data_IF_701579289449
#
_entry.id   IF_701579289449
#
_cell.length_a   1.000
_cell.length_b   1.000
_cell.length_c   1.000
_cell.angle_alpha   90.00
_cell.angle_beta   90.00
_cell.angle_gamma   90.00
#
_symmetry.space_group_name_H-M   'P 1'
#
loop_
_entity.id
_entity.type
_entity.pdbx_description
1 polymer ?
#
# COMPACT_ATOMS: atom_id res chain seq x y z
N UNK A 1 -2.57 2.17 -25.57
CA UNK A 1 -2.79 0.94 -25.57
C UNK A 1 -3.62 1.60 -24.01
N UNK A 2 -4.81 0.86 -22.94
CA UNK A 2 -5.19 0.59 -22.13
C UNK A 2 -3.57 0.36 -20.65
N UNK A 3 -3.09 1.08 -19.76
CA UNK A 3 -2.16 0.95 -18.60
C UNK A 3 -3.15 -0.28 -17.91
N UNK A 4 -2.14 -1.19 -17.30
CA UNK A 4 -2.75 -2.37 -16.63
C UNK A 4 -1.72 -2.40 -15.52
N UNK A 5 -2.71 -2.63 -14.60
CA UNK A 5 -1.80 -2.53 -12.97
C UNK A 5 -2.52 -4.01 -12.52
N UNK A 6 -1.36 -5.12 -11.82
CA UNK A 6 -1.63 -6.41 -11.27
C UNK A 6 -1.47 -6.00 -9.67
N UNK A 7 -2.80 -6.23 -8.93
CA UNK A 7 -2.77 -5.78 -7.20
C UNK A 7 -2.94 -6.71 -6.73
N UNK A 8 -1.80 -7.56 -6.40
CA UNK A 8 -1.67 -9.03 -5.18
C UNK A 8 -2.09 -8.32 -3.57
N UNK A 9 -3.17 -8.27 -3.56
CA UNK A 9 -3.69 -8.16 -1.54
C UNK A 9 -4.83 -9.05 -1.70
N UNK A 10 -5.18 -8.78 -0.17
CA UNK A 10 -6.47 -9.28 0.03
C UNK A 10 -8.02 -8.54 -0.48
N UNK A 11 -9.21 -9.39 -0.32
CA UNK A 11 -10.42 -8.48 -0.34
C UNK A 11 -11.15 -8.90 0.55
N UNK A 12 -11.29 -7.54 1.44
CA UNK A 12 -12.14 -7.73 2.13
C UNK A 12 -13.41 -7.15 1.63
N UNK A 13 -14.75 -8.18 2.30
CA UNK A 13 -15.74 -7.90 1.40
C UNK A 13 -16.67 -7.07 2.14
N UNK A 14 -16.53 -6.71 3.42
CA UNK A 14 -16.87 -5.51 4.38
C UNK A 14 -16.14 -4.34 4.80
N UNK A 15 -15.83 -3.21 4.54
CA UNK A 15 -14.83 -2.36 5.20
C UNK A 15 -14.00 -1.95 3.62
N UNK A 16 -13.53 -0.72 3.64
CA UNK A 16 -13.17 -0.21 2.72
C UNK A 16 -11.59 -0.30 3.01
N UNK A 17 -10.58 -1.25 2.64
CA UNK A 17 -9.19 -1.57 2.08
C UNK A 17 -9.52 -2.47 1.05
N UNK A 18 -7.92 -3.03 1.57
CA UNK A 18 -7.22 -3.77 0.15
C UNK A 18 -7.79 -4.14 -0.79
N UNK A 19 -7.90 -4.99 -1.88
CA UNK A 19 -8.57 -4.80 -3.40
C UNK A 19 -9.94 -3.93 -3.27
N UNK A 20 -10.44 -4.02 -2.41
CA UNK A 20 -11.88 -3.31 -2.41
C UNK A 20 -12.09 -1.42 -2.72
N UNK A 21 -10.70 -1.22 -2.31
CA UNK A 21 -10.22 -0.07 -2.58
C UNK A 21 -9.43 0.06 -3.65
N UNK A 22 -8.84 -0.55 -4.32
CA UNK A 22 -7.87 -0.64 -4.93
C UNK A 22 -8.35 -0.52 -6.45
N UNK A 23 -9.25 -1.25 -6.37
CA UNK A 23 -10.09 -1.77 -7.52
C UNK A 23 -10.87 0.23 -7.97
N UNK A 24 -11.59 0.61 -7.44
CA UNK A 24 -12.45 1.56 -7.57
C UNK A 24 -11.09 3.13 -8.11
N UNK A 25 -10.44 3.18 -7.29
CA UNK A 25 -9.44 4.35 -7.25
C UNK A 25 -8.69 3.77 -8.37
N UNK A 26 -8.00 2.79 -8.97
CA UNK A 26 -7.42 3.00 -10.21
C UNK A 26 -7.92 2.47 -11.32
N UNK A 27 -9.30 2.42 -11.23
CA UNK A 27 -10.32 2.46 -12.41
C UNK A 27 -11.00 3.93 -12.95
N UNK A 28 -10.97 4.58 -11.39
CA UNK A 28 -11.47 6.38 -11.43
C UNK A 28 -10.35 7.24 -12.32
N UNK A 29 -8.86 6.57 -11.83
CA UNK A 29 -7.44 7.05 -12.74
C UNK A 29 -7.13 6.29 -14.20
N UNK A 30 -8.14 6.22 -15.09
CA UNK A 30 -8.26 5.38 -15.87
C UNK A 30 -7.41 3.96 -16.39
N UNK A 31 -7.14 3.49 -14.88
CA UNK A 31 -5.74 2.19 -15.15
C UNK A 31 -6.97 1.26 -14.72
N UNK A 32 -6.42 -0.03 -15.85
CA UNK A 32 -7.36 -1.62 -15.94
C UNK A 32 -6.71 -2.24 -14.10
N UNK A 33 -7.43 -2.12 -13.23
CA UNK A 33 -6.77 -2.85 -12.14
C UNK A 33 -7.21 -4.48 -12.11
N UNK A 34 -6.20 -5.28 -12.83
CA UNK A 34 -5.98 -6.52 -12.14
C UNK A 34 -5.88 -7.75 -10.70
N UNK A 35 -6.67 -7.72 -10.14
CA UNK A 35 -6.50 -7.69 -9.14
C UNK A 35 -6.36 -9.82 -8.88
N UNK A 36 -5.09 -9.97 -8.15
CA UNK A 36 -4.95 -11.22 -7.77
C UNK A 36 -5.31 -11.33 -6.23
N UNK A 37 -6.40 -11.70 -5.77
CA UNK A 37 -6.38 -12.28 -4.14
C UNK A 37 -5.30 -12.77 -3.17
N UNK A 38 -5.08 -12.82 -2.40
CA UNK A 38 -4.06 -13.15 -1.08
C UNK A 38 -5.01 -13.98 -0.53
N UNK A 39 -6.04 -13.43 0.17
CA UNK A 39 -7.01 -13.83 1.09
C UNK A 39 -8.02 -13.20 0.41
N UNK A 40 -9.61 -13.76 1.09
CA UNK A 40 -11.38 -13.44 1.13
C UNK A 40 -11.43 -13.31 2.60
N UNK A 41 -11.77 -12.19 2.97
CA UNK A 41 -12.30 -11.98 4.63
C UNK A 41 -13.88 -11.91 4.08
N UNK A 42 -14.74 -11.78 4.99
CA UNK A 42 -16.36 -11.30 5.23
C UNK A 42 -16.06 -10.08 5.58
N UNK A 43 -15.01 -9.55 6.25
CA UNK A 43 -14.84 -7.95 6.80
C UNK A 43 -13.16 -8.14 7.24
N UNK A 44 -12.75 -6.54 6.91
CA UNK A 44 -11.23 -6.61 7.30
C UNK A 44 -11.25 -7.37 9.15
N UNK A 45 -9.62 -7.36 9.39
CA UNK A 45 -9.26 -7.95 10.79
C UNK A 45 -9.70 -6.86 12.07
N UNK A 46 -9.56 -5.70 11.69
CA UNK A 46 -10.03 -4.83 12.65
C UNK A 46 -11.77 -5.02 13.30
N UNK A 47 -12.24 -5.80 13.04
CA UNK A 47 -13.74 -6.11 13.44
C UNK A 47 -13.76 -7.18 14.62
N UNK A 48 -14.61 -7.08 15.74
CA UNK A 48 -14.40 -8.06 16.71
C UNK A 48 -14.31 -9.25 16.13
N UNK A 49 -14.88 -9.53 15.07
CA UNK A 49 -14.77 -11.00 14.08
C UNK A 49 -14.74 -10.78 12.90
N UNK A 50 -14.13 -12.07 11.82
CA UNK A 50 -14.04 -12.19 11.15
C UNK A 50 -14.17 -13.36 10.35
N UNK A 51 -14.14 -14.15 8.83
CA UNK A 51 -14.15 -15.40 8.85
C UNK A 51 -13.23 -15.00 7.40
N UNK A 52 -12.04 -15.87 7.01
CA UNK A 52 -11.75 -16.02 5.84
C UNK A 52 -11.10 -16.86 4.99
N UNK A 53 -10.60 -17.04 4.14
CA UNK A 53 -9.96 -17.69 3.39
C UNK A 53 -8.80 -17.89 2.40
N UNK A 54 -7.96 -18.21 3.25
CA UNK A 54 -6.30 -18.42 2.47
C UNK A 54 -6.76 -18.87 1.09
N UNK A 55 -6.20 -17.64 0.07
CA UNK A 55 -6.05 -18.35 -1.24
C UNK A 55 -4.96 -18.74 -1.77
N UNK A 56 -3.75 -18.87 -0.54
CA UNK A 56 -2.37 -19.34 -1.62
C UNK A 56 -2.17 -20.47 -2.49
N UNK A 57 -3.39 -21.41 -2.42
CA UNK A 57 -3.74 -22.58 -3.09
C UNK A 57 -3.96 -22.68 -4.80
N UNK A 58 -4.57 -21.15 -4.67
CA UNK A 58 -5.38 -20.68 -6.14
C UNK A 58 -4.66 -20.08 -7.08
N UNK A 59 -3.52 -19.18 -5.82
CA UNK A 59 -2.77 -18.53 -6.78
C UNK A 59 -1.87 -18.42 -7.84
N UNK A 60 -1.50 -19.37 -7.83
CA UNK A 60 -0.28 -20.07 -9.20
C UNK A 60 -1.34 -20.03 -10.22
N UNK A 61 -2.48 -19.93 -10.16
CA UNK A 61 -3.33 -19.98 -11.34
C UNK A 61 -3.52 -19.08 -12.17
N UNK A 62 -3.61 -17.86 -11.57
CA UNK A 62 -3.07 -16.56 -12.35
C UNK A 62 -1.57 -16.24 -12.87
N UNK A 63 -0.43 -17.04 -12.60
CA UNK A 63 0.29 -16.89 -13.18
C UNK A 63 0.72 -17.72 -14.53
N UNK A 64 0.17 -18.90 -14.75
CA UNK A 64 -0.12 -20.13 -15.66
C UNK A 64 -1.41 -19.43 -16.75
N UNK A 65 -2.34 -18.95 -16.43
CA UNK A 65 -3.57 -18.22 -17.15
C UNK A 65 -3.12 -17.37 -17.72
N UNK A 66 -2.78 -16.01 -17.25
CA UNK A 66 -2.24 -14.78 -17.64
C UNK A 66 -0.89 -15.01 -18.46
N UNK A 67 -0.35 -16.05 -18.33
CA UNK A 67 0.92 -16.55 -19.12
C UNK A 67 0.47 -16.92 -20.82
N UNK A 68 -0.90 -17.64 -20.78
CA UNK A 68 -1.60 -18.35 -21.86
C UNK A 68 -1.36 -17.10 -22.80
N UNK A 69 -2.73 -15.87 -21.74
CA UNK A 69 -3.15 -14.88 -22.35
C UNK A 69 -2.41 -13.92 -22.95
N UNK A 70 -0.92 -14.13 -22.78
CA UNK A 70 -0.02 -12.92 -22.95
C UNK A 70 0.36 -11.90 -22.52
N UNK A 71 -0.48 -11.68 -21.27
CA UNK A 71 -0.42 -10.54 -20.52
C UNK A 71 0.70 -9.92 -20.37
N UNK A 72 0.59 -8.21 -20.22
CA UNK A 72 1.79 -7.73 -19.71
C UNK A 72 1.23 -6.54 -19.15
N UNK A 73 2.05 -6.14 -17.55
CA UNK A 73 1.46 -5.42 -17.02
C UNK A 73 2.27 -4.13 -16.95
N UNK A 74 1.78 -2.90 -16.35
CA UNK A 74 2.56 -1.74 -16.78
C UNK A 74 3.06 -1.33 -15.32
N UNK A 75 2.64 -1.98 -14.32
CA UNK A 75 3.04 -1.94 -13.10
C UNK A 75 2.40 -3.26 -12.29
N UNK A 76 3.23 -3.64 -10.83
CA UNK A 76 2.51 -4.56 -9.91
C UNK A 76 2.71 -3.91 -9.37
N UNK A 77 1.46 -4.01 -8.24
CA UNK A 77 1.56 -3.68 -6.45
C UNK A 77 0.96 -4.99 -5.55
N UNK A 78 1.96 -4.80 -4.65
CA UNK A 78 1.71 -5.87 -3.55
C UNK A 78 0.83 -4.83 -2.35
N UNK A 79 0.33 -6.02 -1.55
CA UNK A 79 -0.47 -5.28 -0.73
C UNK A 79 -0.17 -6.62 1.07
N UNK A 80 -1.28 -6.82 1.86
CA UNK A 80 -1.48 -8.16 2.19
C UNK A 80 -0.80 -9.46 2.06
N UNK A 81 0.09 -10.14 2.49
CA UNK A 81 0.66 -11.40 2.50
C UNK A 81 0.52 -12.16 3.69
N UNK A 82 -0.62 -12.83 3.73
CA UNK A 82 -0.49 -13.67 4.93
C UNK A 82 0.43 -14.91 5.17
N UNK A 83 1.38 -15.39 4.12
CA UNK A 83 2.31 -16.38 4.42
C UNK A 83 3.90 -16.19 3.60
N UNK A 84 4.64 -16.71 3.86
CA UNK A 84 6.05 -16.71 3.51
C UNK A 84 5.93 -17.39 1.91
N UNK A 85 5.04 -18.63 1.53
CA UNK A 85 4.48 -19.43 0.27
C UNK A 85 4.31 -18.25 -0.23
N UNK A 86 3.07 -17.18 -0.05
CA UNK A 86 2.89 -15.35 -0.87
C UNK A 86 3.73 -14.67 -0.93
N UNK A 87 4.85 -14.35 -0.60
CA UNK A 87 6.06 -14.00 -0.45
C UNK A 87 6.75 -14.47 -1.78
N UNK A 88 6.95 -16.07 -1.61
CA UNK A 88 6.98 -16.68 -2.81
C UNK A 88 6.40 -16.39 -4.23
N UNK A 89 5.66 -16.64 -4.13
CA UNK A 89 4.41 -16.38 -5.12
C UNK A 89 4.43 -14.79 -5.93
N UNK A 90 4.86 -13.62 -5.05
CA UNK A 90 5.34 -12.60 -5.44
C UNK A 90 6.32 -12.90 -6.81
N UNK A 91 7.31 -13.16 -5.78
CA UNK A 91 8.70 -13.88 -7.08
C UNK A 91 8.08 -14.33 -7.84
N UNK A 92 7.82 -15.50 -8.15
CA UNK A 92 7.62 -15.71 -9.12
C UNK A 92 6.51 -14.98 -10.22
N UNK A 93 5.80 -14.42 -9.49
CA UNK A 93 4.92 -13.55 -10.47
C UNK A 93 5.61 -12.43 -10.85
N UNK A 94 6.41 -11.58 -10.30
CA UNK A 94 7.36 -10.67 -10.80
C UNK A 94 8.59 -11.61 -12.01
N UNK A 95 9.22 -12.57 -11.40
CA UNK A 95 10.01 -13.45 -12.71
C UNK A 95 8.79 -13.37 -14.26
N UNK A 96 7.67 -13.92 -14.02
CA UNK A 96 6.90 -13.65 -15.06
C UNK A 96 6.51 -12.56 -16.14
N UNK A 97 6.22 -11.77 -15.31
CA UNK A 97 5.10 -10.71 -15.73
C UNK A 97 6.03 -9.08 -15.38
N UNK A 98 7.25 -9.24 -14.36
CA UNK A 98 8.05 -7.64 -13.89
C UNK A 98 8.75 -7.26 -14.91
N UNK A 99 9.30 -7.59 -16.06
CA UNK A 99 9.73 -6.96 -17.01
C UNK A 99 9.43 -5.62 -17.63
N UNK A 100 10.00 -4.32 -17.16
CA UNK A 100 9.18 -2.99 -17.36
C UNK A 100 8.38 -2.74 -16.91
N UNK A 101 7.52 -3.53 -15.87
CA UNK A 101 6.58 -2.93 -14.84
C UNK A 101 7.01 -2.30 -13.74
N UNK A 102 6.47 -0.77 -12.96
CA UNK A 102 6.77 -0.50 -11.90
C UNK A 102 6.40 -1.07 -11.25
N UNK A 103 6.97 -1.32 -10.03
CA UNK A 103 6.80 -2.67 -8.85
C UNK A 103 6.79 -1.32 -7.56
N UNK A 104 5.85 -1.41 -7.22
CA UNK A 104 5.28 -1.06 -6.10
C UNK A 104 4.61 -1.57 -4.63
N UNK A 105 5.70 -1.90 -3.90
CA UNK A 105 5.25 -2.68 -2.84
C UNK A 105 4.95 -2.01 -1.34
N UNK A 106 3.61 -2.05 -0.82
CA UNK A 106 3.24 -1.66 0.25
C UNK A 106 3.08 -3.16 0.92
N UNK A 107 3.78 -2.86 1.96
CA UNK A 107 4.43 -3.89 3.21
C UNK A 107 3.30 -4.26 4.60
N UNK A 108 2.66 -4.19 4.34
CA UNK A 108 1.15 -4.63 4.91
C UNK A 108 1.79 -5.44 6.09
N UNK A 109 1.69 -4.98 7.28
CA UNK A 109 2.23 -6.21 8.83
C UNK A 109 1.88 -5.43 9.75
N UNK A 110 1.63 -4.56 9.94
CA UNK A 110 1.33 -3.80 11.41
C UNK A 110 1.53 -1.95 11.50
N UNK A 111 0.74 -1.80 12.89
CA UNK A 111 0.61 -0.38 13.07
C UNK A 111 1.20 -0.10 14.42
N UNK A 112 1.44 1.22 14.66
CA UNK A 112 1.22 1.90 16.22
C UNK A 112 2.72 0.94 16.86
N UNK A 113 3.71 0.57 16.18
CA UNK A 113 4.42 -0.45 17.02
C UNK A 113 4.08 -1.49 16.82
N UNK A 114 2.96 -2.17 16.42
CA UNK A 114 2.85 -3.60 16.75
C UNK A 114 2.30 -4.27 15.12
N UNK A 115 2.43 -5.79 15.37
CA UNK A 115 2.75 -6.55 14.23
C UNK A 115 0.63 -6.94 14.34
N UNK A 116 0.26 -6.74 12.86
CA UNK A 116 -1.45 -7.10 12.59
C UNK A 116 -1.45 -8.68 13.46
N UNK A 117 -2.48 -9.09 13.70
CA UNK A 117 -2.54 -10.53 14.51
C UNK A 117 -2.69 -11.48 13.75
N UNK A 118 -2.48 -11.54 12.14
CA UNK A 118 -2.28 -12.13 11.47
C UNK A 118 -0.96 -12.89 10.71
N UNK A 119 0.51 -11.91 11.87
CA UNK A 119 1.60 -11.66 11.10
C UNK A 119 2.26 -12.08 12.23
N UNK A 120 2.85 -12.95 11.97
CA UNK A 120 4.30 -13.68 12.55
C UNK A 120 5.47 -12.28 12.59
N UNK A 121 6.57 -12.85 13.90
CA UNK A 121 7.70 -11.59 13.72
C UNK A 121 8.71 -12.22 12.48
N UNK A 122 8.67 -13.61 12.21
CA UNK A 122 9.35 -13.97 10.56
C UNK A 122 8.88 -13.87 9.72
N UNK A 123 7.82 -13.50 9.37
CA UNK A 123 7.12 -13.39 8.33
C UNK A 123 7.29 -11.63 8.12
N UNK A 124 7.29 -10.62 9.03
CA UNK A 124 7.24 -9.57 9.04
C UNK A 124 8.74 -9.19 8.52
N UNK A 125 9.96 -10.17 9.04
CA UNK A 125 10.92 -9.73 8.48
C UNK A 125 11.22 -10.40 7.42
N UNK A 126 10.57 -11.69 6.85
CA UNK A 126 10.43 -11.77 5.18
C UNK A 126 10.17 -10.95 4.53
N UNK A 127 9.52 -9.59 4.81
CA UNK A 127 9.38 -8.80 3.93
C UNK A 127 10.25 -7.76 3.22
N UNK A 128 11.39 -8.08 4.37
CA UNK A 128 13.03 -7.31 3.60
C UNK A 128 13.61 -7.95 2.42
N UNK A 129 12.65 -9.19 2.21
CA UNK A 129 13.03 -9.62 0.67
C UNK A 129 12.73 -8.81 -0.46
N UNK A 130 11.46 -7.92 -0.33
CA UNK A 130 11.18 -6.95 -1.49
C UNK A 130 11.89 -5.69 -1.59
N UNK A 131 13.20 -5.86 -0.56
CA UNK A 131 13.92 -4.01 -0.87
C UNK A 131 14.34 -3.99 -2.37
N UNK A 132 15.46 -5.51 -2.53
CA UNK A 132 15.94 -5.43 -3.96
C UNK A 132 15.13 -5.54 -5.08
N UNK A 133 13.85 -5.54 -5.13
CA UNK A 133 13.08 -5.62 -6.42
C UNK A 133 12.18 -3.82 -6.92
N UNK A 134 12.01 -3.13 -5.39
CA UNK A 134 10.95 -2.29 -5.41
C UNK A 134 11.43 -1.34 -5.92
N UNK A 135 10.51 -0.83 -6.70
CA UNK A 135 10.58 0.65 -6.94
C UNK A 135 10.17 2.16 -6.46
N UNK A 136 9.15 1.49 -5.47
CA UNK A 136 8.45 2.42 -4.66
C UNK A 136 8.04 1.29 -3.33
N UNK A 137 8.16 1.99 -2.37
CA UNK A 137 8.29 1.70 -0.89
C UNK A 137 6.71 2.77 -0.33
N UNK A 138 5.90 2.41 0.29
CA UNK A 138 4.78 3.00 0.96
C UNK A 138 4.50 2.78 2.22
N UNK A 139 5.39 1.70 3.72
CA UNK A 139 5.34 1.88 4.57
C UNK A 139 4.85 2.66 5.64
N UNK A 140 4.06 2.19 6.09
CA UNK A 140 3.96 3.28 7.98
C UNK A 140 5.33 3.44 8.52
N UNK A 141 5.18 4.09 9.07
CA UNK A 141 6.28 4.23 10.55
C UNK A 141 6.87 3.26 11.10
N UNK A 142 5.74 1.94 11.01
CA UNK A 142 5.90 0.96 12.29
C UNK A 142 6.42 0.05 11.16
N UNK A 143 5.96 -0.25 10.16
CA UNK A 143 6.53 -1.41 8.44
C UNK A 143 7.78 -0.45 8.27
N UNK A 144 8.53 0.49 8.65
CA UNK A 144 9.71 1.23 7.78
C UNK A 144 10.54 0.87 9.08
N UNK A 145 10.19 1.04 10.34
CA UNK A 145 11.40 0.32 11.44
C UNK A 145 11.44 -1.45 11.77
N UNK A 146 10.42 -2.12 11.09
CA UNK A 146 10.52 -3.70 10.62
C UNK A 146 11.50 -3.55 9.78
N UNK A 147 11.55 -2.95 8.35
CA UNK A 147 12.13 -2.99 7.29
C UNK A 147 13.69 -2.89 7.67
N UNK A 148 13.53 -1.65 8.21
CA UNK A 148 15.57 -1.71 8.88
C UNK A 148 16.10 -1.53 9.94
N UNK A 149 14.86 -2.60 10.87
CA UNK A 149 15.75 -3.47 11.99
C UNK A 149 16.06 -2.55 13.09
N UNK A 150 14.66 -1.43 13.09
CA UNK A 150 15.51 -0.63 14.60
C UNK A 150 14.00 -0.65 15.30
N UNK A 151 14.05 -0.13 16.50
CA UNK A 151 12.99 -0.02 17.39
C UNK A 151 11.92 0.96 17.31
N UNK A 152 10.73 1.15 16.99
CA UNK A 152 9.91 1.91 16.82
C UNK A 152 9.45 3.05 17.46
N UNK A 153 9.39 4.40 17.25
CA UNK A 153 9.66 5.67 17.83
C UNK A 153 8.54 6.92 17.39
N UNK A 154 7.01 6.72 17.86
CA UNK A 154 6.29 8.06 17.26
C UNK A 154 6.86 9.11 17.09
N UNK A 155 7.74 9.36 18.13
CA UNK A 155 8.26 10.66 17.96
C UNK A 155 9.90 10.72 17.12
N UNK A 156 10.30 9.84 16.03
CA UNK A 156 11.49 9.72 15.74
C UNK A 156 11.90 10.90 14.88
N UNK A 157 13.33 11.55 15.14
CA UNK A 157 13.61 12.52 14.72
C UNK A 157 13.44 12.43 13.23
N UNK A 158 13.42 13.30 12.29
CA UNK A 158 13.93 13.61 10.98
C UNK A 158 15.18 13.17 10.50
N UNK A 159 16.43 13.23 11.17
CA UNK A 159 17.52 12.88 10.89
C UNK A 159 17.68 11.33 10.89
N UNK A 160 16.73 10.25 11.48
CA UNK A 160 16.66 9.19 11.74
C UNK A 160 15.60 8.57 10.71
N UNK A 161 14.63 9.21 10.71
CA UNK A 161 14.03 8.88 9.40
C UNK A 161 14.26 9.03 7.94
N UNK A 162 15.30 10.18 8.23
CA UNK A 162 16.16 9.94 6.17
C UNK A 162 17.01 9.22 6.53
N UNK A 163 17.29 8.21 7.50
CA UNK A 163 18.49 7.21 7.64
C UNK A 163 17.63 5.50 6.96
N UNK A 164 16.59 5.99 7.72
CA UNK A 164 15.70 4.52 7.44
C UNK A 164 15.33 4.93 6.28
N UNK A 165 15.15 5.67 5.65
CA UNK A 165 14.47 6.15 4.13
C UNK A 165 15.54 5.68 2.72
N UNK A 166 16.50 6.44 3.27
CA UNK A 166 18.15 6.18 2.51
C UNK A 166 18.14 4.63 3.14
N UNK A 167 18.13 3.29 4.10
CA UNK A 167 18.53 2.22 3.79
C UNK A 167 17.50 1.37 3.38
N UNK A 168 15.98 2.03 3.19
CA UNK A 168 15.35 1.19 2.38
C UNK A 168 15.34 1.49 0.98
N UNK A 169 15.66 2.78 0.71
CA UNK A 169 16.54 2.85 -0.82
C UNK A 169 17.50 2.06 -1.73
N UNK A 170 18.00 1.59 -0.16
CA UNK A 170 19.68 1.74 -1.36
C UNK A 170 19.97 0.29 -2.33
N UNK A 171 18.90 -0.89 -1.82
CA UNK A 171 18.92 -1.81 -2.53
C UNK A 171 18.78 -1.74 -4.05
N UNK A 172 17.80 -0.89 -4.33
CA UNK A 172 16.92 -0.64 -5.62
C UNK A 172 17.05 0.52 -5.92
N UNK A 173 17.25 1.42 -5.47
CA UNK A 173 17.18 2.88 -5.76
C UNK A 173 15.68 3.24 -5.65
N UNK A 174 15.38 2.56 -4.42
CA UNK A 174 13.22 2.60 -4.63
C UNK A 174 13.20 3.83 -3.68
N UNK A 175 12.18 4.60 -4.93
CA UNK A 175 11.64 5.60 -3.99
C UNK A 175 10.52 5.16 -2.83
N UNK A 176 10.92 6.30 -1.47
CA UNK A 176 10.29 5.76 -0.45
C UNK A 176 9.57 6.79 0.27
N UNK A 177 8.05 6.61 0.47
CA UNK A 177 7.28 7.50 1.27
C UNK A 177 6.92 6.46 2.81
N UNK A 178 7.52 7.10 3.68
CA UNK A 178 7.10 6.54 5.08
C UNK A 178 6.09 7.21 5.77
N UNK A 179 4.87 6.72 5.67
CA UNK A 179 3.17 7.20 6.07
C UNK A 179 3.13 7.45 7.25
N UNK A 180 2.49 8.51 7.59
CA UNK A 180 1.27 8.55 8.70
C UNK A 180 1.83 9.01 10.12
N UNK A 181 3.55 9.28 9.76
CA UNK A 181 3.85 10.12 11.21
C UNK A 181 3.43 11.42 11.83
N UNK A 182 2.87 10.88 13.08
CA UNK A 182 2.27 12.16 13.87
C UNK A 182 3.55 13.34 14.35
N UNK A 183 3.04 14.80 13.75
CA UNK A 183 3.78 15.85 14.45
C UNK A 183 2.63 17.09 14.73
N UNK A 184 2.39 16.93 16.32
CA UNK A 184 1.46 17.85 16.83
C UNK A 184 0.41 17.25 16.33
N UNK A 185 -0.16 18.64 15.42
CA UNK A 185 -1.47 18.38 14.93
C UNK A 185 -1.99 18.11 13.38
N UNK A 186 -0.60 17.51 13.18
CA UNK A 186 -0.35 17.22 11.55
C UNK A 186 0.02 15.80 11.26
N UNK A 187 0.05 14.90 10.04
CA UNK A 187 0.38 13.94 9.90
C UNK A 187 1.26 14.18 8.59
N UNK A 188 2.33 13.59 9.20
CA UNK A 188 3.92 13.60 7.73
C UNK A 188 3.86 12.56 7.46
N UNK A 189 4.14 12.50 5.68
CA UNK A 189 5.03 11.71 4.97
C UNK A 189 6.14 12.16 4.42
N UNK A 190 7.06 11.22 4.73
CA UNK A 190 8.35 11.25 4.81
C UNK A 190 9.05 11.15 3.08
N UNK A 191 8.97 11.52 2.52
CA UNK A 191 9.20 11.33 1.32
C UNK A 191 11.06 11.32 0.92
N UNK A 192 11.55 10.45 0.07
CA UNK A 192 12.78 10.20 -0.07
C UNK A 192 12.71 9.63 -1.62
N UNK A 193 13.55 10.39 -2.10
CA UNK A 193 13.63 10.03 -4.03
C UNK A 193 15.34 10.87 -4.19
N UNK A 194 15.98 9.88 -4.85
CA UNK A 194 17.15 10.30 -5.27
C UNK A 194 18.19 10.90 -4.66
N UNK A 195 18.07 10.83 -3.08
CA UNK A 195 19.13 11.22 -2.21
C UNK A 195 18.41 12.56 -1.31
N UNK A 196 17.13 13.30 -1.90
CA UNK A 196 16.75 14.27 -1.61
C UNK A 196 15.69 13.88 -0.61
N UNK A 197 14.82 14.84 0.68
CA UNK A 197 14.17 14.45 1.25
C UNK A 197 13.04 15.29 1.94
N UNK A 198 11.86 15.02 1.69
CA UNK A 198 10.84 16.21 1.52
C UNK A 198 9.82 15.86 2.60
N UNK A 199 9.34 16.82 3.38
CA UNK A 199 7.91 16.15 4.58
C UNK A 199 6.79 16.81 3.50
N UNK A 200 5.85 16.04 3.33
CA UNK A 200 4.42 16.47 2.66
C UNK A 200 3.31 16.47 3.83
N UNK A 201 2.80 17.36 4.42
CA UNK A 201 2.07 17.26 6.06
C UNK A 201 0.86 17.78 5.59
N UNK A 202 -0.73 17.06 5.89
CA UNK A 202 -1.74 17.33 6.37
C UNK A 202 -2.26 17.61 7.60
N UNK A 203 -3.26 18.59 7.94
CA UNK A 203 -3.63 18.37 9.12
C UNK A 203 -4.23 17.23 9.71
N UNK A 204 -4.65 16.72 10.85
CA UNK A 204 -4.86 15.67 11.48
C UNK A 204 -5.80 15.87 11.95
N UNK A 205 -7.20 15.04 10.81
CA UNK A 205 -8.24 14.99 10.56
C UNK A 205 -8.89 13.70 11.56
N UNK A 206 -9.79 13.93 12.41
CA UNK A 206 -10.57 13.08 13.20
C UNK A 206 -9.68 12.25 13.63
N UNK A 207 -10.99 10.88 13.74
CA UNK A 207 -9.49 9.34 14.32
C UNK A 207 -9.49 8.72 13.38
N UNK A 208 -8.46 8.13 13.35
CA UNK A 208 -7.71 6.92 12.48
C UNK A 208 -8.53 5.82 12.05
N UNK A 209 -8.89 5.80 10.27
CA UNK A 209 -9.98 4.83 9.69
C UNK A 209 -9.04 3.87 8.80
N UNK A 210 -9.74 2.50 8.94
CA UNK A 210 -8.80 0.83 8.10
C UNK A 210 -8.85 1.69 6.70
N UNK A 211 -7.84 1.01 6.35
CA UNK A 211 -7.60 1.07 4.10
C UNK A 211 -7.27 2.53 4.10
N UNK A 212 -6.86 3.10 4.89
CA UNK A 212 -6.35 4.71 4.64
C UNK A 212 -4.82 4.14 3.65
N UNK A 213 -4.23 3.43 3.97
CA UNK A 213 -2.78 2.93 3.65
C UNK A 213 -3.07 2.44 1.63
N UNK A 214 -4.26 1.63 1.95
CA UNK A 214 -4.62 1.26 0.68
C UNK A 214 -4.99 2.10 -0.01
N UNK A 215 -5.98 2.78 0.31
CA UNK A 215 -6.33 4.01 -0.50
C UNK A 215 -5.09 5.14 -0.76
N UNK A 216 -4.23 5.23 0.12
CA UNK A 216 -3.14 6.31 -0.44
C UNK A 216 -1.98 5.07 -1.38
N UNK A 217 -2.06 4.09 -1.02
CA UNK A 217 -0.60 3.46 -2.16
C UNK A 217 -1.41 3.09 -3.29
N UNK A 218 -2.95 2.92 -3.64
CA UNK A 218 -3.20 3.12 -4.61
C UNK A 218 -3.56 3.97 -5.72
N UNK A 219 -3.66 5.48 -4.60
CA UNK A 219 -3.52 6.64 -5.67
C UNK A 219 -2.19 7.15 -6.15
N UNK A 220 -0.92 6.59 -5.45
CA UNK A 220 0.25 6.93 -5.55
C UNK A 220 0.64 6.00 -6.92
N UNK A 221 0.44 4.81 -6.55
CA UNK A 221 0.51 4.28 -8.48
C UNK A 221 -0.20 4.78 -9.53
N UNK A 222 -1.91 4.77 -9.41
CA UNK A 222 -2.42 5.26 -10.50
C UNK A 222 -1.72 6.81 -10.97
N UNK A 223 -1.56 7.92 -9.89
CA UNK A 223 -0.95 8.71 -10.33
C UNK A 223 0.80 8.47 -11.23
N UNK A 224 1.42 7.82 -10.49
CA UNK A 224 3.00 7.54 -11.40
C UNK A 224 2.43 7.19 -12.82
N UNK A 225 1.48 5.86 -12.33
CA UNK A 225 1.11 5.31 -14.04
C UNK A 225 0.65 6.22 -15.13
N UNK A 226 -0.04 7.37 -14.46
CA UNK A 226 -0.68 8.77 -15.31
C UNK A 226 0.88 9.38 -15.83
N UNK A 227 2.34 9.04 -14.92
CA UNK A 227 3.15 9.98 -15.29
C UNK A 227 3.35 11.36 -14.42
N UNK A 228 2.58 11.31 -13.49
CA UNK A 228 2.97 12.48 -12.19
C UNK A 228 4.74 11.94 -11.66
N UNK A 229 5.34 12.65 -10.99
CA UNK A 229 6.75 12.44 -10.57
C UNK A 229 6.26 12.28 -9.04
N UNK A 230 7.42 11.45 -8.30
CA UNK A 230 6.54 10.83 -7.34
C UNK A 230 6.14 11.43 -6.19
N UNK A 231 6.95 12.84 -6.13
CA UNK A 231 6.42 14.10 -4.97
C UNK A 231 4.90 14.41 -5.99
N UNK A 232 4.37 14.83 -6.35
CA UNK A 232 3.11 14.87 -7.22
C UNK A 232 2.19 14.02 -7.03
N UNK A 233 2.64 12.61 -7.06
CA UNK A 233 1.83 11.32 -6.86
C UNK A 233 1.69 11.18 -4.93
N UNK A 234 2.53 11.18 -4.31
CA UNK A 234 2.01 11.83 -2.86
C UNK A 234 0.97 12.59 -2.33
N UNK A 235 1.44 13.85 -2.81
CA UNK A 235 0.58 15.10 -2.51
C UNK A 235 -0.80 14.54 -3.19
N UNK A 236 -0.99 13.86 -4.36
CA UNK A 236 -2.19 13.53 -5.01
C UNK A 236 -3.07 12.64 -4.27
N UNK A 237 -1.77 11.68 -3.30
CA UNK A 237 -2.48 10.56 -2.58
C UNK A 237 -3.48 11.24 -1.26
N UNK A 238 -2.25 11.96 -0.69
CA UNK A 238 -2.16 13.11 0.81
C UNK A 238 -3.73 14.14 0.61
N UNK A 239 -3.96 14.60 -0.28
CA UNK A 239 -5.11 15.25 -0.84
C UNK A 239 -6.35 14.27 -0.73
N UNK A 240 -6.14 13.09 -1.96
CA UNK A 240 -7.57 12.52 -1.85
C UNK A 240 -7.79 11.66 -0.69
N UNK A 241 -7.02 11.00 0.46
CA UNK A 241 -7.54 10.58 1.95
C UNK A 241 -7.84 11.96 2.66
N UNK A 242 -6.90 12.83 2.61
CA UNK A 242 -7.89 13.84 3.53
C UNK A 242 -9.55 14.26 2.62
N UNK A 243 -9.59 14.55 1.60
CA UNK A 243 -11.37 14.58 1.08
C UNK A 243 -11.98 14.07 1.40
N UNK A 244 -11.42 12.24 1.84
CA UNK A 244 -11.94 10.96 1.92
C UNK A 244 -12.18 10.74 3.51
N UNK A 245 -11.82 11.19 4.14
CA UNK A 245 -11.45 11.84 5.65
C UNK A 245 -12.74 12.53 6.24
N UNK A 246 -12.35 13.76 5.49
CA UNK A 246 -13.58 15.02 5.41
C UNK A 246 -15.26 14.43 5.11
N UNK A 247 -15.40 13.83 3.88
CA UNK A 247 -16.19 13.03 3.73
C UNK A 247 -17.01 12.14 4.42
N UNK A 248 -15.93 10.92 5.47
CA UNK A 248 -16.75 10.20 6.02
C UNK A 248 -16.99 10.94 7.27
N UNK A 249 -16.37 11.96 7.83
CA UNK A 249 -16.83 12.57 9.35
C UNK A 249 -18.24 13.34 8.86
N UNK A 250 -18.26 13.96 7.45
CA UNK A 250 -20.05 14.58 7.04
C UNK A 250 -20.81 13.74 7.10
N UNK A 251 -20.24 12.26 6.58
CA UNK A 251 -21.77 11.22 6.36
C UNK A 251 -21.82 10.33 7.86
N UNK A 252 -21.06 11.21 8.94
CA UNK A 252 -20.70 9.79 10.45
C UNK A 252 -20.61 8.38 10.11
N UNK A 253 -19.61 8.16 8.93
CA UNK A 253 -19.21 6.73 8.83
C UNK A 253 -18.46 6.26 9.89
N UNK A 254 -19.07 4.73 10.59
CA UNK A 254 -18.10 3.95 11.40
C UNK A 254 -16.48 3.68 11.25
N UNK A 255 -16.08 4.47 12.09
CA UNK A 255 -14.67 4.30 11.63
C UNK A 255 -13.61 3.23 11.18
N UNK A 256 -14.22 1.81 11.12
CA UNK A 256 -13.90 0.47 10.76
C UNK A 256 -14.46 0.33 9.15
N UNK A 257 -15.59 1.04 9.33
CA UNK A 257 -16.37 1.13 7.58
C UNK A 257 -14.87 1.59 7.23
N UNK A 258 -13.78 2.20 7.13
CA UNK A 258 -12.95 3.24 6.53
C UNK A 258 -13.45 4.19 5.81
N UNK A 259 -12.97 4.82 4.86
CA UNK A 259 -12.67 5.98 4.16
C UNK A 259 -14.12 5.77 3.34
N UNK A 260 -14.96 7.16 3.68
CA UNK A 260 -16.15 7.10 2.32
C UNK A 260 -15.67 7.36 0.91
N UNK A 261 -14.85 6.76 0.02
CA UNK A 261 -13.80 7.11 -0.88
C UNK A 261 -15.20 7.45 -2.19
N UNK A 262 -16.21 6.56 -1.88
CA UNK A 262 -17.34 6.87 -3.60
C UNK A 262 -17.73 8.14 -2.97
N UNK A 263 -17.76 9.06 -2.23
CA UNK A 263 -17.71 10.80 -2.16
C UNK A 263 -17.10 11.59 -3.19
N UNK A 264 -15.35 10.94 -2.88
CA UNK A 264 -14.57 11.88 -3.68
C UNK A 264 -14.08 11.03 -4.76
N UNK A 265 -14.36 9.71 -5.39
CA UNK A 265 -13.36 9.11 -6.82
C UNK A 265 -13.73 10.07 -7.92
N UNK A 266 -14.62 11.19 -8.03
CA UNK A 266 -14.49 12.49 -9.08
C UNK A 266 -12.86 13.31 -8.94
N UNK A 267 -12.30 13.26 -7.83
CA UNK A 267 -11.31 14.29 -7.59
C UNK A 267 -10.18 13.75 -8.28
N UNK A 268 -9.98 12.51 -8.96
CA UNK A 268 -9.00 11.38 -9.84
C UNK A 268 -9.22 11.56 -11.17
N UNK A 269 -10.10 12.06 -11.80
CA UNK A 269 -10.57 11.63 -12.99
C UNK A 269 -9.79 12.72 -13.61
#
# INVERSE_FOLDING_TARGET
MQKRAAVINDFASFGRCSLAVSIPILSAMKVQCCPVPTAIFTNHTGFPSFQWTDYTAHMDGYIEEWRKLGLKFNAIQTGFLGSEAQIDYVFRFLDAFGQGALVCIDPVMGDYGRLYSTYSRELAESMRRFLPVADVLTPNLTEACVLADIPYDPHMPDSVLQTVARHLSALHNAKVVITGIPRGTELVNYVYEDGVSTLVSTPKLGEDRSGTGDVFSSVILGALMNGQSFLNAVDTANLFVAHAVEASIRLDTPLKDGLAIEEVLGDLV
#
